data_IF_518866006677
#
_entry.id   IF_518866006677
#
_cell.length_a   1.000
_cell.length_b   1.000
_cell.length_c   1.000
_cell.angle_alpha   90.00
_cell.angle_beta   90.00
_cell.angle_gamma   90.00
#
_symmetry.space_group_name_H-M   'P 1'
#
loop_
_entity.id
_entity.type
_entity.pdbx_description
1 polymer ?
#
# COMPACT_ATOMS: atom_id res chain seq x y z
N UNK A 1 -10.92 18.13 29.81
CA UNK A 1 -11.93 17.84 29.37
C UNK A 1 -11.77 17.68 27.74
N UNK A 2 -10.72 17.42 27.32
CA UNK A 2 -10.06 17.75 26.25
C UNK A 2 -10.42 17.49 25.05
N UNK A 3 -11.16 18.25 24.03
CA UNK A 3 -11.51 17.96 22.87
C UNK A 3 -10.77 16.78 22.25
N UNK A 4 -11.17 15.82 21.76
CA UNK A 4 -11.10 14.81 21.12
C UNK A 4 -10.20 15.55 19.51
N UNK A 5 -9.12 15.85 19.41
CA UNK A 5 -8.51 16.07 18.08
C UNK A 5 -9.29 15.02 16.81
N UNK A 6 -10.54 15.55 16.15
CA UNK A 6 -10.33 14.72 15.28
C UNK A 6 -9.33 15.19 13.77
N UNK A 7 -8.28 14.77 14.41
CA UNK A 7 -7.39 14.37 13.08
C UNK A 7 -7.22 13.27 12.19
N UNK A 8 -8.63 13.12 11.73
CA UNK A 8 -8.79 12.43 10.46
C UNK A 8 -8.70 12.54 9.23
N UNK A 9 -7.83 12.04 8.69
CA UNK A 9 -7.25 12.59 7.07
C UNK A 9 -7.49 11.58 6.51
N UNK A 10 -8.50 11.85 5.21
CA UNK A 10 -8.80 11.11 4.18
C UNK A 10 -7.89 11.20 3.09
N UNK A 11 -7.23 10.50 2.76
CA UNK A 11 -6.59 10.28 1.16
C UNK A 11 -6.43 9.46 0.49
N UNK A 12 -6.95 9.44 -1.10
CA UNK A 12 -6.53 8.78 -2.07
C UNK A 12 -5.22 7.43 -2.28
N UNK A 13 -4.05 8.27 -1.65
CA UNK A 13 -2.84 7.02 -1.44
C UNK A 13 -2.70 6.23 -0.56
N UNK A 14 -3.63 6.03 -0.05
CA UNK A 14 -4.03 4.49 0.71
C UNK A 14 -5.14 3.75 0.18
N UNK A 15 -5.57 4.03 -0.93
CA UNK A 15 -6.79 3.29 -2.10
C UNK A 15 -6.19 2.27 -2.10
N UNK A 16 -6.99 0.89 -2.59
CA UNK A 16 -7.12 -0.13 -2.99
C UNK A 16 -5.99 -0.02 -4.56
N UNK A 17 -5.24 -1.40 -4.69
CA UNK A 17 -4.80 -1.58 -6.63
C UNK A 17 -6.22 -1.02 -7.20
N UNK A 18 -6.05 -0.39 -8.06
CA UNK A 18 -7.06 -0.60 -9.64
C UNK A 18 -6.84 -1.83 -10.18
N UNK A 19 -7.45 -2.79 -9.83
CA UNK A 19 -7.33 -4.25 -10.22
C UNK A 19 -7.37 -4.13 -11.98
N UNK A 20 -8.22 -3.08 -12.47
CA UNK A 20 -8.58 -3.29 -13.99
C UNK A 20 -9.28 -4.02 -14.18
N UNK A 21 -8.86 -5.04 -15.43
CA UNK A 21 -9.30 -6.03 -16.34
C UNK A 21 -9.19 -6.97 -15.19
N UNK A 22 -9.02 -7.13 -13.83
CA UNK A 22 -9.16 -8.63 -12.27
C UNK A 22 -10.06 -8.24 -11.84
N UNK A 23 -11.12 -6.62 -11.73
CA UNK A 23 -11.92 -6.35 -11.34
C UNK A 23 -12.59 -7.19 -11.08
N UNK A 24 -13.52 -7.88 -9.53
CA UNK A 24 -14.51 -9.14 -9.81
C UNK A 24 -14.05 -10.08 -9.81
N UNK A 25 -13.20 -10.42 -10.53
CA UNK A 25 -12.44 -12.17 -10.75
C UNK A 25 -11.81 -12.50 -9.47
N UNK A 26 -12.04 -14.03 -9.70
CA UNK A 26 -11.05 -14.90 -9.21
C UNK A 26 -9.42 -14.93 -9.26
N UNK A 27 -8.60 -15.48 -8.25
CA UNK A 27 -7.42 -15.83 -8.78
C UNK A 27 -7.18 -16.52 -10.10
N UNK A 28 -7.69 -17.98 -9.64
CA UNK A 28 -7.71 -18.68 -11.03
C UNK A 28 -8.22 -18.23 -12.07
N UNK A 29 -9.27 -17.26 -12.40
CA UNK A 29 -10.05 -16.73 -13.39
C UNK A 29 -8.99 -15.48 -14.44
N UNK A 30 -8.34 -15.06 -13.31
CA UNK A 30 -7.35 -13.84 -13.58
C UNK A 30 -6.12 -15.20 -14.31
N UNK A 31 -5.73 -15.84 -13.80
CA UNK A 31 -4.19 -16.68 -13.93
C UNK A 31 -5.12 -17.22 -15.74
N UNK A 32 -6.63 -17.82 -15.58
CA UNK A 32 -6.86 -18.51 -16.87
C UNK A 32 -6.75 -17.57 -18.10
N UNK A 33 -7.38 -16.54 -17.68
CA UNK A 33 -7.22 -15.04 -18.44
C UNK A 33 -6.31 -14.81 -19.27
N UNK A 34 -5.25 -14.48 -18.21
CA UNK A 34 -3.73 -14.30 -18.79
C UNK A 34 -2.93 -15.22 -19.73
N UNK A 35 -3.06 -16.51 -19.02
CA UNK A 35 -2.75 -17.99 -19.63
C UNK A 35 -3.31 -17.91 -21.22
N UNK A 36 -4.63 -17.67 -21.77
CA UNK A 36 -5.72 -17.42 -22.87
C UNK A 36 -4.92 -16.33 -24.10
N UNK A 37 -4.54 -15.04 -22.79
CA UNK A 37 -3.90 -14.39 -23.78
C UNK A 37 -2.20 -14.16 -24.20
N UNK A 38 -1.73 -15.53 -23.78
CA UNK A 38 -0.17 -15.65 -24.29
C UNK A 38 1.07 -15.16 -23.05
N UNK A 39 0.32 -14.80 -21.89
CA UNK A 39 1.07 -14.54 -20.76
C UNK A 39 1.66 -15.38 -20.20
N UNK A 40 2.69 -15.31 -19.09
CA UNK A 40 2.96 -16.20 -17.97
C UNK A 40 3.63 -17.28 -18.73
N UNK A 41 4.25 -17.37 -19.61
CA UNK A 41 4.32 -18.94 -20.39
C UNK A 41 5.57 -19.51 -19.72
N UNK A 42 6.54 -18.61 -18.99
CA UNK A 42 7.94 -18.61 -18.56
C UNK A 42 7.51 -18.97 -16.88
N UNK A 43 6.63 -17.70 -15.99
CA UNK A 43 6.25 -17.81 -14.65
C UNK A 43 5.43 -17.41 -14.42
N UNK A 44 5.09 -18.16 -13.18
CA UNK A 44 3.69 -18.22 -12.44
C UNK A 44 3.09 -16.46 -12.40
N UNK A 45 1.83 -15.99 -12.61
CA UNK A 45 1.55 -14.41 -12.07
C UNK A 45 1.88 -14.09 -10.78
N UNK A 46 2.30 -13.22 -10.54
CA UNK A 46 2.49 -12.50 -9.31
C UNK A 46 2.29 -11.03 -9.38
N UNK A 47 0.68 -10.73 -8.84
CA UNK A 47 0.70 -9.19 -8.64
C UNK A 47 1.91 -8.25 -8.36
N UNK A 48 2.65 -8.93 -7.26
CA UNK A 48 3.98 -7.45 -6.67
C UNK A 48 5.07 -7.21 -8.00
N UNK A 49 5.00 -8.64 -8.67
CA UNK A 49 5.97 -8.16 -10.18
C UNK A 49 5.44 -7.62 -11.13
N UNK A 50 3.80 -8.00 -11.47
CA UNK A 50 3.58 -8.44 -12.95
C UNK A 50 2.83 -6.88 -12.70
N UNK A 51 1.81 -6.86 -12.19
CA UNK A 51 0.34 -5.47 -12.17
C UNK A 51 -0.42 -6.13 -11.99
N UNK A 52 -1.32 -5.07 -12.31
CA UNK A 52 -2.49 -5.24 -13.17
C UNK A 52 -3.20 -4.83 -14.35
N UNK A 53 -3.23 -5.61 -15.05
CA UNK A 53 -3.66 -5.76 -16.58
C UNK A 53 -5.08 -4.56 -16.52
N UNK A 54 -4.81 -3.50 -17.46
CA UNK A 54 -5.70 -2.33 -17.54
C UNK A 54 -6.02 -1.61 -16.50
N UNK A 55 -5.37 -1.57 -15.23
CA UNK A 55 -5.18 -0.82 -13.89
C UNK A 55 -4.00 -0.92 -13.61
N UNK A 56 -3.78 -0.93 -12.01
CA UNK A 56 -2.02 0.11 -11.46
C UNK A 56 -1.40 -0.61 -11.93
N UNK A 57 0.20 -0.54 -11.85
CA UNK A 57 1.19 -1.40 -12.29
C UNK A 57 1.89 -1.25 -10.48
N UNK A 58 2.63 -1.92 -10.25
CA UNK A 58 3.41 -1.75 -8.87
C UNK A 58 4.06 -0.75 -8.98
N UNK A 59 4.81 -0.34 -9.36
CA UNK A 59 5.10 1.05 -9.22
C UNK A 59 4.80 2.45 -9.13
N UNK A 60 3.36 2.22 -9.50
CA UNK A 60 2.37 3.66 -9.38
C UNK A 60 1.99 3.30 -8.01
N UNK A 61 1.63 1.97 -7.40
CA UNK A 61 1.31 1.92 -6.14
C UNK A 61 2.45 2.31 -5.09
N UNK A 62 3.79 2.01 -5.50
CA UNK A 62 4.88 2.87 -4.78
C UNK A 62 4.49 3.86 -4.62
N UNK A 63 4.46 4.82 -5.89
CA UNK A 63 4.76 6.04 -5.66
C UNK A 63 3.70 7.10 -5.04
N UNK A 64 2.11 6.26 -5.41
CA UNK A 64 1.33 6.84 -3.77
C UNK A 64 1.96 6.60 -2.83
N UNK A 65 2.37 5.22 -2.07
CA UNK A 65 2.52 5.19 -0.62
C UNK A 65 4.06 5.60 -0.39
N UNK A 66 5.00 6.16 -1.19
CA UNK A 66 6.22 7.13 -1.02
C UNK A 66 5.55 8.52 -0.45
N UNK A 67 4.33 9.02 -1.43
CA UNK A 67 3.61 10.27 -1.03
C UNK A 67 3.11 10.29 0.74
N UNK A 68 2.38 9.15 0.85
CA UNK A 68 2.06 9.10 2.01
C UNK A 68 2.38 8.48 3.20
N UNK A 69 3.86 8.00 2.79
CA UNK A 69 4.98 7.80 4.32
C UNK A 69 5.86 9.41 4.14
N UNK A 70 5.55 10.19 3.53
CA UNK A 70 6.55 11.08 3.56
C UNK A 70 5.46 12.39 4.80
N UNK A 71 4.45 12.56 4.02
CA UNK A 71 3.04 13.51 4.87
C UNK A 71 3.27 12.60 6.13
N UNK A 72 3.44 11.32 6.49
CA UNK A 72 3.44 10.43 8.16
C UNK A 72 4.91 11.16 8.56
N UNK A 73 5.97 10.88 7.83
CA UNK A 73 7.16 11.22 8.04
C UNK A 73 7.19 13.20 8.91
N UNK A 74 6.96 13.61 7.98
CA UNK A 74 7.08 15.06 8.34
C UNK A 74 5.86 15.55 9.79
N UNK A 75 4.74 14.50 9.82
CA UNK A 75 3.98 14.59 10.93
C UNK A 75 4.68 14.16 12.30
N UNK A 76 5.65 13.26 11.81
CA UNK A 76 6.49 12.54 13.42
C UNK A 76 7.58 12.95 13.35
N UNK A 77 8.06 14.02 12.36
CA UNK A 77 9.78 14.47 12.41
C UNK A 77 9.78 15.32 14.08
N UNK A 78 8.97 15.75 14.17
CA UNK A 78 9.12 17.37 15.17
C UNK A 78 9.25 16.61 16.66
N UNK A 79 8.62 15.22 16.72
CA UNK A 79 8.04 15.01 18.19
C UNK A 79 9.47 13.12 18.31
N UNK A 80 10.04 13.13 17.55
CA UNK A 80 11.04 11.93 17.23
C UNK A 80 12.14 11.76 18.70
N UNK A 81 12.14 12.87 19.40
CA UNK A 81 13.25 12.77 20.64
C UNK A 81 11.93 12.62 21.80
N UNK A 82 10.93 12.34 21.84
CA UNK A 82 9.95 11.64 22.75
C UNK A 82 9.19 12.95 23.03
N UNK A 83 9.29 14.37 22.94
CA UNK A 83 8.40 14.89 23.42
C UNK A 83 7.00 14.88 23.32
N UNK A 84 6.50 13.89 22.79
CA UNK A 84 5.18 13.99 22.44
C UNK A 84 4.41 12.76 21.76
N UNK A 85 3.59 11.90 22.14
CA UNK A 85 3.44 10.87 20.94
C UNK A 85 2.71 11.56 19.57
N UNK A 86 3.57 10.55 18.69
CA UNK A 86 3.40 11.27 17.51
C UNK A 86 2.56 9.73 16.69
N UNK A 87 1.99 8.88 16.85
CA UNK A 87 1.39 7.36 16.85
C UNK A 87 0.57 8.12 15.54
N UNK A 88 0.40 7.19 14.30
CA UNK A 88 -0.13 7.25 13.11
C UNK A 88 -0.98 6.17 12.62
N UNK A 89 -2.05 5.82 13.23
CA UNK A 89 -2.86 5.01 12.43
C UNK A 89 -3.58 4.52 11.20
N UNK A 90 -3.42 3.78 10.58
CA UNK A 90 -3.69 3.31 9.01
C UNK A 90 -4.66 2.48 8.62
N UNK A 91 -5.99 3.12 8.32
CA UNK A 91 -7.17 2.65 8.31
C UNK A 91 -7.57 1.91 6.68
N UNK A 92 -7.53 0.63 6.23
CA UNK A 92 -7.93 0.36 4.74
C UNK A 92 -8.85 -0.84 5.24
N UNK A 93 -9.88 -1.07 4.31
CA UNK A 93 -10.32 -2.63 4.06
C UNK A 93 -9.93 -3.85 3.81
N UNK A 94 -8.93 -3.67 3.40
CA UNK A 94 -8.46 -5.22 2.33
C UNK A 94 -7.25 -5.33 2.87
N UNK A 95 -6.73 -6.58 3.36
CA UNK A 95 -5.06 -7.02 3.71
C UNK A 95 -3.89 -7.04 2.60
N UNK A 96 -4.81 -7.43 1.17
CA UNK A 96 -3.71 -7.15 0.04
C UNK A 96 -3.06 -5.22 -0.17
N UNK A 97 -3.52 -4.69 0.56
CA UNK A 97 -3.26 -2.64 0.46
C UNK A 97 -2.24 -2.86 1.67
N UNK A 98 -2.18 -3.30 3.06
CA UNK A 98 -1.36 -3.48 3.97
C UNK A 98 -0.56 -4.40 3.94
N UNK A 99 -0.48 -5.67 3.25
CA UNK A 99 0.49 -6.07 2.79
C UNK A 99 1.57 -5.53 1.90
N UNK A 100 1.18 -4.28 1.27
CA UNK A 100 1.66 -3.63 0.08
C UNK A 100 2.57 -2.35 0.77
N UNK A 101 1.62 -2.23 1.76
CA UNK A 101 2.23 -0.51 2.77
C UNK A 101 3.50 -1.53 3.28
N UNK A 102 3.52 -2.69 3.92
CA UNK A 102 4.13 -3.34 4.47
C UNK A 102 5.84 -4.08 4.24
N UNK A 103 4.90 -4.20 2.53
CA UNK A 103 6.24 -5.08 1.63
C UNK A 103 7.16 -3.84 1.23
N UNK A 104 6.35 -2.61 1.10
CA UNK A 104 7.47 -1.32 0.85
C UNK A 104 7.92 -0.84 2.19
N UNK A 105 7.43 -0.72 3.36
CA UNK A 105 7.85 -0.58 4.61
C UNK A 105 9.20 -1.60 5.19
N UNK A 106 9.27 -2.88 4.49
CA UNK A 106 10.52 -3.73 4.82
C UNK A 106 11.76 -3.11 3.83
N UNK A 107 11.95 -1.85 3.33
CA UNK A 107 12.76 -1.06 2.65
C UNK A 107 12.88 -0.24 4.00
N UNK A 108 12.12 0.04 4.68
CA UNK A 108 12.07 0.94 5.70
C UNK A 108 12.46 0.50 6.73
N UNK A 109 12.51 -0.69 7.17
CA UNK A 109 13.09 -1.17 8.32
C UNK A 109 14.82 -1.24 8.42
N UNK A 110 15.10 -1.29 7.29
CA UNK A 110 16.51 -0.62 7.40
C UNK A 110 16.77 0.42 7.00
N UNK A 111 16.13 1.53 7.60
CA UNK A 111 16.03 3.03 7.56
C UNK A 111 15.52 3.65 8.89
N UNK A 112 14.61 3.09 9.50
CA UNK A 112 14.48 3.63 10.83
C UNK A 112 13.53 2.67 12.32
N UNK A 113 13.42 2.32 12.90
CA UNK A 113 12.66 2.01 13.64
C UNK A 113 11.31 2.76 14.06
N UNK A 114 10.23 2.15 13.03
CA UNK A 114 8.77 2.47 13.31
C UNK A 114 7.83 1.66 13.13
N UNK A 115 7.30 1.22 14.27
CA UNK A 115 6.50 -0.59 14.52
C UNK A 115 4.65 0.60 13.78
N UNK A 116 4.70 0.04 12.87
CA UNK A 116 3.27 0.13 12.34
C UNK A 116 2.27 -1.35 13.03
N UNK A 117 1.33 -1.14 14.06
CA UNK A 117 0.59 -1.70 14.04
C UNK A 117 -0.82 -1.82 13.23
#
# INVERSE_FOLDING_TARGET
>A
MDKESNNVTVTEDIAEWDYGEYEGLLVDQIKEQRRKQGLDVGSSFNIWRDGCEGGESPGRVIERLDRLIAKIKEHQQPYMNGEKAADVVLVHASTLMLATVAYNDFRLLMASSCVVL
#
